data_IF_466781376812
#
_entry.id   IF_466781376812
#
_cell.length_a   1.000
_cell.length_b   1.000
_cell.length_c   1.000
_cell.angle_alpha   90.00
_cell.angle_beta   90.00
_cell.angle_gamma   90.00
#
_symmetry.space_group_name_H-M   'P 1'
#
loop_
_entity.id
_entity.type
_entity.pdbx_description
1 polymer ?
#
# COMPACT_ATOMS: atom_id res chain seq x y z
N UNK A 1 -43.21 10.77 26.36
CA UNK A 1 -42.81 9.84 24.87
C UNK A 1 -41.32 10.46 24.72
N UNK A 2 -41.29 11.62 24.36
CA UNK A 2 -39.97 12.80 23.63
C UNK A 2 -38.71 12.33 24.65
N UNK A 3 -38.65 12.64 26.66
CA UNK A 3 -37.49 11.76 27.35
C UNK A 3 -37.34 10.18 26.77
N UNK A 4 -38.02 9.27 26.69
CA UNK A 4 -38.06 8.15 26.48
C UNK A 4 -36.80 7.66 24.84
N UNK A 5 -37.47 8.34 24.22
CA UNK A 5 -36.89 8.26 23.22
C UNK A 5 -35.53 8.43 22.97
N UNK A 6 -35.29 9.77 23.47
CA UNK A 6 -33.70 10.49 23.79
C UNK A 6 -32.86 9.58 24.85
N UNK A 7 -33.72 9.22 25.94
CA UNK A 7 -32.63 8.68 26.58
C UNK A 7 -32.34 6.91 25.72
N UNK A 8 -33.00 6.49 24.86
CA UNK A 8 -32.81 5.31 24.49
C UNK A 8 -31.45 5.23 23.22
N UNK A 9 -32.08 6.29 22.42
CA UNK A 9 -30.55 6.81 21.36
C UNK A 9 -29.33 7.16 22.00
N UNK A 10 -29.62 7.85 23.46
CA UNK A 10 -28.35 8.39 24.27
C UNK A 10 -27.43 6.41 24.63
N UNK A 11 -28.55 5.74 24.82
CA UNK A 11 -27.67 4.39 25.59
C UNK A 11 -27.14 3.29 24.34
N UNK A 12 -28.24 3.35 23.11
CA UNK A 12 -27.30 3.32 21.63
C UNK A 12 -25.99 3.31 21.32
N UNK A 13 -26.03 4.80 21.47
CA UNK A 13 -24.68 5.41 21.15
C UNK A 13 -23.91 4.84 21.81
N UNK A 14 -24.14 5.30 23.19
CA UNK A 14 -23.04 4.42 24.51
C UNK A 14 -22.73 2.94 24.05
N UNK A 15 -23.70 2.13 24.36
CA UNK A 15 -23.44 0.88 23.47
C UNK A 15 -22.54 0.93 22.25
N UNK A 16 -23.14 1.24 21.57
CA UNK A 16 -21.71 1.42 19.88
C UNK A 16 -20.60 1.68 20.45
N UNK A 17 -20.75 2.79 20.93
CA UNK A 17 -19.06 3.33 21.28
C UNK A 17 -18.15 2.53 22.16
N UNK A 18 -19.41 1.86 23.37
CA UNK A 18 -18.18 0.81 23.85
C UNK A 18 -17.77 -0.57 22.46
N UNK A 19 -19.03 -0.77 22.05
CA UNK A 19 -18.67 -2.30 21.13
C UNK A 19 -18.26 -1.83 20.15
N UNK A 20 -17.87 -0.84 19.52
CA UNK A 20 -17.08 -0.65 18.22
C UNK A 20 -15.53 0.28 18.55
N UNK A 21 -15.84 1.40 19.41
CA UNK A 21 -14.68 1.79 20.07
C UNK A 21 -13.90 1.21 20.76
N UNK A 22 -13.49 0.25 21.52
CA UNK A 22 -12.85 -0.78 21.66
C UNK A 22 -12.61 -1.87 20.61
N UNK A 23 -12.86 -2.05 19.78
CA UNK A 23 -12.64 -2.84 18.86
C UNK A 23 -10.93 -3.00 18.26
N UNK A 24 -11.10 -1.35 17.81
CA UNK A 24 -9.78 -1.06 17.73
C UNK A 24 -8.69 -0.06 18.10
N UNK A 25 -8.66 -0.01 19.63
CA UNK A 25 -7.49 -0.08 20.23
C UNK A 25 -6.62 -0.88 20.03
N UNK A 26 -5.45 -0.39 19.22
CA UNK A 26 -3.99 -0.71 19.42
C UNK A 26 -3.34 -1.35 20.60
N UNK A 27 -3.89 -0.26 21.45
CA UNK A 27 -3.27 -1.35 22.82
C UNK A 27 -3.88 -2.53 23.36
N UNK A 28 -5.09 -2.74 23.04
CA UNK A 28 -5.51 -4.37 23.38
C UNK A 28 -4.81 -5.26 22.39
N UNK A 29 -4.05 -4.81 21.44
CA UNK A 29 -3.59 -5.96 20.14
C UNK A 29 -2.12 -6.47 21.29
N UNK A 30 -1.40 -5.28 21.98
CA UNK A 30 -0.08 -5.01 22.23
C UNK A 30 -0.06 -5.77 23.65
N UNK A 31 -1.78 -5.77 24.72
CA UNK A 31 -0.93 -6.20 25.94
C UNK A 31 -1.65 -7.71 25.87
N UNK A 32 -1.96 -8.59 24.89
CA UNK A 32 -2.60 -9.53 24.58
C UNK A 32 -1.22 -10.49 24.28
N UNK A 33 -0.19 -9.87 22.93
CA UNK A 33 0.44 -10.56 22.71
C UNK A 33 2.08 -10.20 23.47
N UNK A 34 2.18 -10.07 24.67
CA UNK A 34 3.36 -9.94 25.71
C UNK A 34 4.71 -9.49 24.23
N UNK A 35 4.20 -8.82 23.31
CA UNK A 35 5.56 -8.25 22.39
C UNK A 35 6.57 -6.99 23.63
N UNK A 36 7.71 -7.88 24.11
CA UNK A 36 8.69 -7.15 24.44
C UNK A 36 9.15 -5.85 23.93
N UNK A 37 9.69 -5.10 24.79
CA UNK A 37 9.84 -3.69 24.52
C UNK A 37 10.01 -3.42 23.16
N UNK A 38 8.92 -2.21 22.34
CA UNK A 38 9.11 -2.25 21.51
C UNK A 38 10.54 -1.46 20.90
N UNK A 39 11.06 -2.33 20.00
CA UNK A 39 12.31 -1.60 19.52
C UNK A 39 12.10 -0.44 18.71
N UNK A 40 12.06 0.71 18.90
CA UNK A 40 12.33 2.08 18.30
C UNK A 40 13.53 1.83 16.99
N UNK A 41 12.97 1.83 15.86
CA UNK A 41 13.98 2.28 14.68
C UNK A 41 13.72 3.21 14.51
N UNK A 42 15.20 4.33 14.57
CA UNK A 42 15.31 5.64 13.86
C UNK A 42 14.50 4.98 12.14
N UNK A 43 13.69 6.30 12.31
CA UNK A 43 12.71 6.31 10.48
C UNK A 43 14.07 7.00 9.64
N UNK A 44 14.52 6.60 8.47
CA UNK A 44 15.35 7.03 7.54
C UNK A 44 14.56 6.95 6.53
N UNK A 45 13.92 8.24 5.95
CA UNK A 45 13.14 8.61 4.69
C UNK A 45 13.76 9.22 3.58
N UNK A 46 13.93 8.76 2.14
CA UNK A 46 14.52 9.40 1.79
C UNK A 46 13.89 11.18 1.25
N UNK A 47 14.67 12.10 0.90
CA UNK A 47 14.71 13.12 0.68
C UNK A 47 13.55 13.46 -0.62
N UNK A 48 13.71 12.91 -1.40
CA UNK A 48 12.87 12.71 -2.41
C UNK A 48 11.53 13.09 -2.60
N UNK A 49 11.13 14.48 -3.70
CA UNK A 49 10.03 15.02 -3.77
C UNK A 49 9.71 14.87 -4.96
N UNK A 50 9.52 14.16 -6.07
CA UNK A 50 10.03 13.88 -7.41
C UNK A 50 8.26 15.27 -7.92
N UNK A 51 7.12 15.31 -6.99
CA UNK A 51 5.76 16.15 -7.42
C UNK A 51 5.84 16.99 -6.76
N UNK A 52 7.44 17.77 -5.99
CA UNK A 52 7.46 19.00 -5.33
C UNK A 52 6.33 19.57 -4.60
N UNK A 53 5.53 18.72 -3.95
CA UNK A 53 4.44 18.99 -2.92
C UNK A 53 4.58 19.43 -1.41
N UNK A 54 6.27 19.49 -1.19
CA UNK A 54 6.72 19.13 0.31
C UNK A 54 6.75 18.08 1.00
N UNK A 55 6.56 16.73 0.36
CA UNK A 55 6.34 15.71 1.20
C UNK A 55 7.30 14.65 0.77
N UNK A 56 7.94 13.59 1.39
CA UNK A 56 8.78 12.51 0.91
C UNK A 56 8.01 11.72 -0.09
N UNK A 57 8.27 11.56 -1.30
CA UNK A 57 7.96 10.45 -1.74
C UNK A 57 7.60 9.05 -1.15
N UNK A 58 8.21 8.83 -0.64
CA UNK A 58 8.17 7.89 0.67
C UNK A 58 7.00 7.82 1.29
N UNK A 59 6.71 8.94 1.88
CA UNK A 59 5.14 9.27 2.57
C UNK A 59 3.87 9.05 1.46
N UNK A 60 4.39 9.93 0.96
CA UNK A 60 3.02 10.06 -0.67
C UNK A 60 3.07 8.60 -0.99
N UNK A 61 3.65 7.52 -1.45
CA UNK A 61 3.74 6.72 -1.76
C UNK A 61 2.71 5.41 -0.36
N UNK A 62 3.00 5.49 0.60
CA UNK A 62 2.41 5.36 1.83
C UNK A 62 1.00 5.50 1.84
N UNK A 63 0.76 7.13 2.02
CA UNK A 63 -0.47 7.78 1.53
C UNK A 63 -1.54 7.68 0.30
N UNK A 64 -0.57 7.23 -0.72
CA UNK A 64 -1.55 7.09 -1.50
C UNK A 64 -2.39 5.16 -1.42
N UNK A 65 -1.59 4.11 -0.74
CA UNK A 65 -1.99 2.85 -0.45
C UNK A 65 -2.93 3.08 0.51
N UNK A 66 -2.41 4.30 1.44
CA UNK A 66 -3.78 4.03 2.52
C UNK A 66 -5.51 3.98 2.19
N UNK A 67 -5.09 4.92 0.82
CA UNK A 67 -6.33 5.82 0.28
C UNK A 67 -7.13 4.84 -0.22
N UNK A 68 -6.83 3.24 -0.63
CA UNK A 68 -7.27 2.31 -1.64
C UNK A 68 -8.20 1.69 -0.12
N UNK A 69 -7.50 1.60 0.89
CA UNK A 69 -8.61 1.21 2.14
C UNK A 69 -9.66 2.01 2.93
N UNK A 70 -9.16 3.51 2.45
CA UNK A 70 -9.95 4.59 3.11
C UNK A 70 -11.12 4.28 2.11
N UNK A 71 -11.10 4.53 1.03
CA UNK A 71 -12.33 4.44 0.15
C UNK A 71 -12.82 2.90 -0.09
N UNK A 72 -12.68 2.17 0.49
CA UNK A 72 -13.09 0.87 0.70
C UNK A 72 -13.02 -0.12 -0.96
N UNK A 73 -12.13 0.32 -1.59
CA UNK A 73 -11.86 -0.53 -2.93
C UNK A 73 -12.54 -2.16 -3.10
N UNK A 74 -12.79 -2.10 -3.94
CA UNK A 74 -13.53 -3.82 -4.25
C UNK A 74 -12.72 -4.31 -5.16
N UNK A 75 -12.23 -5.35 -4.51
CA UNK A 75 -11.27 -6.55 -5.21
C UNK A 75 -12.18 -6.64 -6.89
N UNK A 76 -11.30 -6.26 -8.06
CA UNK A 76 -11.78 -6.61 -9.34
C UNK A 76 -10.36 -6.64 -10.04
N UNK A 77 -9.94 -8.58 -10.83
CA UNK A 77 -9.09 -8.52 -11.53
C UNK A 77 -9.55 -8.19 -13.03
N UNK A 78 -10.52 -7.58 -13.59
CA UNK A 78 -11.03 -7.58 -14.54
C UNK A 78 -10.19 -6.80 -15.47
N UNK A 79 -9.87 -7.36 -16.57
CA UNK A 79 -9.09 -6.52 -17.82
C UNK A 79 -10.14 -5.57 -17.70
N UNK A 80 -9.23 -4.36 -18.17
CA UNK A 80 -9.51 -2.92 -18.73
C UNK A 80 -8.96 -2.41 -19.70
N UNK A 81 -9.67 -2.24 -20.48
CA UNK A 81 -9.09 -1.25 -22.28
C UNK A 81 -8.40 0.01 -21.25
N UNK A 82 -7.17 0.28 -21.46
CA UNK A 82 -6.26 1.13 -21.31
C UNK A 82 -5.56 0.72 -19.93
N UNK A 83 -5.73 0.01 -19.13
CA UNK A 83 -5.42 -0.69 -18.11
C UNK A 83 -5.87 -0.27 -16.89
N UNK A 84 -6.59 0.88 -16.64
CA UNK A 84 -6.85 1.31 -15.58
C UNK A 84 -8.15 0.67 -14.73
N UNK A 85 -8.52 0.11 -13.88
CA UNK A 85 -9.98 -0.21 -13.32
C UNK A 85 -10.44 1.18 -12.47
N UNK A 86 -11.65 1.28 -12.64
CA UNK A 86 -12.09 2.47 -12.13
C UNK A 86 -11.94 2.45 -10.81
N UNK A 87 -12.63 4.14 -10.33
CA UNK A 87 -12.34 4.32 -9.00
C UNK A 87 -12.79 3.61 -8.13
N UNK A 88 -12.56 2.72 -6.97
CA UNK A 88 -13.01 2.06 -6.09
C UNK A 88 -12.83 0.52 -6.08
N UNK A 89 -12.49 0.10 -7.58
CA UNK A 89 -12.21 -1.11 -8.11
C UNK A 89 -10.56 -1.22 -8.60
N UNK A 90 -10.25 -2.61 -8.12
CA UNK A 90 -9.29 -3.15 -8.63
C UNK A 90 -8.31 -4.48 -7.67
N UNK A 91 -7.18 -4.95 -8.26
CA UNK A 91 -6.60 -5.88 -7.52
C UNK A 91 -5.46 -5.02 -6.83
N UNK A 92 -4.59 -5.96 -5.94
CA UNK A 92 -3.09 -5.89 -5.65
C UNK A 92 -2.55 -5.09 -6.09
N UNK A 93 -2.39 -4.70 -7.29
CA UNK A 93 -1.32 -4.67 -7.86
C UNK A 93 -1.82 -3.17 -8.29
N UNK A 94 -3.09 -2.90 -7.99
CA UNK A 94 -3.61 -1.53 -8.49
C UNK A 94 -3.33 -0.26 -7.46
N UNK A 95 -3.30 -0.68 -6.79
CA UNK A 95 -2.58 -0.41 -5.24
C UNK A 95 -1.34 0.25 -5.37
N UNK A 96 -0.54 -0.33 -6.18
CA UNK A 96 1.05 0.30 -6.39
C UNK A 96 1.18 1.50 -7.12
N UNK A 97 0.17 1.26 -8.28
CA UNK A 97 0.17 1.97 -9.36
C UNK A 97 -0.58 2.96 -8.82
N UNK A 98 -1.36 3.36 -8.00
CA UNK A 98 -2.45 4.51 -7.42
C UNK A 98 -1.21 5.20 -6.50
N UNK A 99 -0.61 4.44 -5.66
CA UNK A 99 0.49 4.87 -4.97
C UNK A 99 1.53 5.70 -5.60
N UNK A 100 1.93 5.35 -6.50
CA UNK A 100 3.27 5.69 -7.07
C UNK A 100 2.85 7.29 -8.07
N UNK A 101 1.35 6.84 -8.27
CA UNK A 101 0.89 8.71 -8.94
C UNK A 101 0.39 9.44 -8.35
N UNK A 102 -0.16 9.16 -6.50
CA UNK A 102 0.25 10.08 -5.34
C UNK A 102 1.23 10.75 -5.58
N UNK A 103 2.72 10.13 -5.87
CA UNK A 103 3.62 10.25 -5.63
C UNK A 103 4.34 11.45 -6.84
N UNK A 104 3.18 11.58 -8.02
CA UNK A 104 3.65 12.01 -9.08
C UNK A 104 4.33 11.04 -10.21
N UNK A 105 4.92 9.88 -10.23
CA UNK A 105 4.86 8.82 -10.91
C UNK A 105 3.95 8.16 -12.01
N UNK A 106 4.34 8.07 -13.29
CA UNK A 106 3.78 7.08 -14.00
C UNK A 106 4.15 6.20 -14.41
N UNK A 107 3.66 5.21 -13.15
CA UNK A 107 4.75 3.73 -13.17
C UNK A 107 4.17 2.73 -14.09
N UNK A 108 2.87 3.05 -14.97
CA UNK A 108 2.74 2.00 -15.83
C UNK A 108 3.48 2.82 -16.91
N UNK A 109 3.75 3.76 -17.39
CA UNK A 109 4.88 4.11 -18.56
C UNK A 109 6.68 4.01 -18.52
N UNK A 110 6.54 3.62 -16.93
CA UNK A 110 7.92 3.08 -16.32
C UNK A 110 8.00 1.82 -16.29
N UNK A 111 6.96 1.42 -16.35
CA UNK A 111 7.21 -0.62 -16.38
C UNK A 111 7.21 -0.74 -17.68
N UNK A 112 6.34 -0.25 -18.55
CA UNK A 112 6.28 -0.77 -20.52
C UNK A 112 7.73 -0.43 -20.90
N UNK A 113 8.52 0.92 -20.40
CA UNK A 113 9.56 1.19 -20.87
C UNK A 113 10.95 0.07 -20.28
N UNK A 114 10.82 0.12 -18.98
CA UNK A 114 11.67 -1.01 -18.70
C UNK A 114 11.49 -2.51 -19.43
N UNK A 115 10.09 -2.91 -19.50
CA UNK A 115 9.62 -4.40 -20.40
C UNK A 115 10.31 -3.99 -22.22
N UNK A 116 10.25 -2.82 -22.14
CA UNK A 116 10.81 -2.42 -23.98
C UNK A 116 11.79 -2.38 -24.17
N UNK A 117 12.84 -1.96 -23.03
CA UNK A 117 14.72 -1.92 -22.98
C UNK A 117 14.96 -3.51 -22.56
N UNK A 118 14.47 -4.09 -21.36
CA UNK A 118 14.66 -5.53 -21.16
C UNK A 118 13.74 -7.02 -21.34
N UNK A 119 13.19 -7.03 -22.44
CA UNK A 119 12.06 -8.33 -23.05
C UNK A 119 12.33 -9.11 -22.39
N UNK A 120 13.51 -9.63 -22.00
CA UNK A 120 14.10 -11.10 -21.63
C UNK A 120 13.86 -11.33 -20.13
N UNK A 121 14.20 -10.14 -19.45
CA UNK A 121 14.20 -10.11 -18.45
C UNK A 121 12.29 -10.44 -17.52
N UNK A 122 11.55 -10.04 -18.63
CA UNK A 122 10.46 -10.11 -18.08
C UNK A 122 9.78 -11.36 -19.38
N UNK A 123 10.28 -12.08 -19.50
CA UNK A 123 10.20 -13.55 -20.01
C UNK A 123 9.23 -12.82 -21.59
N UNK A 124 9.40 -11.98 -22.22
CA UNK A 124 8.81 -11.47 -23.29
C UNK A 124 9.22 -11.73 -24.65
N UNK A 125 10.05 -12.46 -24.64
CA UNK A 125 10.93 -13.27 -25.98
C UNK A 125 9.25 -13.93 -26.46
N UNK A 126 9.30 -13.53 -27.76
CA UNK A 126 8.49 -14.01 -28.45
C UNK A 126 7.10 -13.29 -28.18
N UNK A 127 6.72 -12.98 -27.49
CA UNK A 127 5.66 -12.56 -26.80
C UNK A 127 5.58 -10.94 -27.13
N UNK A 128 3.89 -10.31 -27.97
CA UNK A 128 4.16 -9.06 -27.91
C UNK A 128 3.88 -8.16 -26.26
N UNK A 129 4.49 -7.50 -25.94
CA UNK A 129 3.68 -6.75 -24.60
C UNK A 129 2.37 -6.06 -24.65
N UNK A 130 1.68 -6.26 -23.45
CA UNK A 130 1.23 -5.60 -23.65
C UNK A 130 0.41 -4.49 -22.19
N UNK A 131 0.45 -3.28 -23.05
CA UNK A 131 0.67 -2.07 -21.76
C UNK A 131 -0.92 -1.92 -21.31
N UNK A 132 -1.76 -2.61 -21.55
CA UNK A 132 -3.50 -2.45 -20.62
C UNK A 132 -3.44 -3.74 -19.45
N UNK A 133 -2.05 -4.35 -19.53
CA UNK A 133 -2.02 -5.83 -18.58
C UNK A 133 -1.00 -5.91 -17.44
N UNK A 134 -0.15 -5.56 -18.75
CA UNK A 134 1.53 -5.89 -18.04
C UNK A 134 2.35 -5.26 -16.68
N UNK A 135 1.57 -3.53 -16.13
CA UNK A 135 1.90 -3.05 -15.40
C UNK A 135 1.06 -3.74 -14.00
N UNK A 136 0.02 -4.59 -14.34
CA UNK A 136 -1.16 -5.08 -13.56
C UNK A 136 -0.43 -6.04 -12.83
N UNK A 137 1.20 -6.89 -13.40
CA UNK A 137 1.27 -8.52 -13.51
C UNK A 137 2.20 -8.38 -12.36
N UNK A 138 2.23 -9.35 -11.53
CA UNK A 138 2.42 -9.29 -10.10
C UNK A 138 4.20 -9.75 -10.68
N UNK A 139 4.53 -10.63 -11.58
CA UNK A 139 5.86 -11.21 -12.17
C UNK A 139 6.55 -10.05 -12.88
N UNK A 140 5.86 -9.26 -13.01
CA UNK A 140 6.48 -7.88 -14.05
C UNK A 140 7.11 -7.08 -13.28
N UNK A 141 6.15 -6.24 -12.01
CA UNK A 141 6.38 -6.08 -11.00
C UNK A 141 7.41 -6.34 -10.46
N UNK A 142 7.63 -7.76 -9.68
CA UNK A 142 8.79 -8.09 -9.21
C UNK A 142 10.12 -7.98 -9.83
N UNK A 143 10.38 -7.93 -11.41
CA UNK A 143 11.15 -7.73 -12.03
C UNK A 143 11.53 -5.94 -12.25
N UNK A 144 10.61 -5.17 -12.55
CA UNK A 144 10.38 -3.97 -12.31
C UNK A 144 11.57 -3.24 -10.89
N UNK A 145 11.01 -3.75 -9.86
CA UNK A 145 11.68 -3.50 -8.30
C UNK A 145 13.10 -4.10 -8.17
N UNK A 146 13.42 -5.39 -8.94
CA UNK A 146 14.82 -5.78 -8.94
C UNK A 146 15.67 -4.81 -9.94
N UNK A 147 15.35 -4.44 -11.42
CA UNK A 147 15.78 -3.51 -11.70
C UNK A 147 16.07 -1.92 -11.13
N UNK A 148 14.76 -1.76 -10.40
CA UNK A 148 15.02 -0.10 -9.88
C UNK A 148 14.88 -0.34 -8.27
N UNK A 149 14.86 -0.98 -7.06
CA UNK A 149 14.63 -1.10 -6.18
C UNK A 149 15.94 -1.98 -5.53
N UNK A 150 16.21 -1.46 -3.97
CA UNK A 150 17.34 -2.13 -3.24
C UNK A 150 16.55 -3.48 -2.89
N UNK A 151 17.15 -4.29 -3.18
CA UNK A 151 16.63 -5.98 -2.58
C UNK A 151 17.17 -5.97 -1.07
N UNK A 152 16.41 -6.01 0.08
CA UNK A 152 16.48 -6.51 1.09
C UNK A 152 17.19 -7.36 1.70
N UNK A 153 17.52 -7.92 3.01
CA UNK A 153 17.39 -9.14 3.20
C UNK A 153 15.92 -10.04 3.65
N UNK A 154 15.29 -11.01 3.48
CA UNK A 154 14.45 -11.75 3.81
C UNK A 154 14.42 -12.38 5.52
N UNK A 155 15.88 -11.93 6.15
CA UNK A 155 16.10 -12.55 7.29
C UNK A 155 15.70 -11.47 8.59
N UNK A 156 14.21 -11.80 9.04
CA UNK A 156 14.00 -10.26 9.85
C UNK A 156 15.06 -11.20 11.31
N UNK A 157 15.41 -10.21 12.43
CA UNK A 157 15.79 -10.59 13.84
C UNK A 157 14.72 -9.67 14.45
N UNK A 158 14.49 -9.86 15.17
CA UNK A 158 13.32 -9.57 16.39
C UNK A 158 14.83 -8.45 17.02
N UNK A 159 14.71 -7.17 17.80
CA UNK A 159 15.30 -6.51 18.38
C UNK A 159 16.72 -5.91 18.08
N UNK A 160 17.62 -6.37 16.76
CA UNK A 160 18.56 -6.26 16.23
C UNK A 160 18.25 -5.16 15.22
N UNK A 161 18.09 -3.55 15.92
CA UNK A 161 18.24 -2.56 15.05
C UNK A 161 18.63 -2.14 13.77
N UNK A 162 20.01 -2.58 13.60
CA UNK A 162 20.30 -2.85 12.33
C UNK A 162 19.54 -3.54 11.21
N UNK A 163 19.42 -4.66 11.45
CA UNK A 163 18.33 -5.61 10.61
C UNK A 163 17.02 -4.77 10.17
N UNK A 164 16.71 -4.38 11.20
CA UNK A 164 15.49 -3.66 11.28
C UNK A 164 15.24 -2.43 10.22
N UNK A 165 16.18 -1.37 10.75
CA UNK A 165 16.78 -0.45 9.80
C UNK A 165 16.26 -0.62 7.59
N UNK A 166 16.71 -1.82 7.71
CA UNK A 166 16.56 -2.42 6.07
C UNK A 166 15.12 -2.24 5.77
N UNK A 167 14.14 -2.19 6.42
CA UNK A 167 12.70 -2.85 6.37
C UNK A 167 11.71 -1.21 6.10
N UNK A 168 12.84 -0.20 6.96
CA UNK A 168 12.56 1.20 6.73
C UNK A 168 12.24 1.89 5.24
#
# INVERSE_FOLDING_TARGET
>A
QLFFTIFILILLVVIWQEYYGNRLDPTIITDKLELGPACQVPLQISSEDHNSNNIPDALDLVQGARQEVEIGTVYDASFYSGGYPPEGKGCCTDVIWRAFKVSGYDFKTMLDEDIKNNPEAYGSTGRQPDPDIDFRRVKNLQVFFKHHGQELTTEVKPGEVENLKQWQ
#
